data_IF_553775906369
#
_entry.id   IF_553775906369
#
_cell.length_a   1.000
_cell.length_b   1.000
_cell.length_c   1.000
_cell.angle_alpha   90.00
_cell.angle_beta   90.00
_cell.angle_gamma   90.00
#
_symmetry.space_group_name_H-M   'P 1'
#
loop_
_entity.id
_entity.type
_entity.pdbx_description
1 polymer ?
#
# COMPACT_ATOMS: atom_id res chain seq x y z
N UNK A 1 -45.18 25.48 -63.67
CA UNK A 1 -44.64 26.04 -61.52
C UNK A 1 -44.14 24.84 -61.09
N UNK A 2 -43.51 24.39 -61.38
CA UNK A 2 -41.94 24.90 -60.28
C UNK A 2 -42.54 24.61 -58.63
N UNK A 3 -41.66 23.38 -57.84
CA UNK A 3 -41.13 23.65 -56.65
C UNK A 3 -40.83 22.08 -56.35
N UNK A 4 -40.28 21.38 -56.29
CA UNK A 4 -38.89 20.95 -56.13
C UNK A 4 -39.15 21.16 -54.11
N UNK A 5 -37.85 19.84 -53.58
CA UNK A 5 -37.66 19.59 -52.70
C UNK A 5 -38.28 19.02 -51.24
N UNK A 6 -38.17 18.02 -50.60
CA UNK A 6 -36.44 17.55 -50.18
C UNK A 6 -36.69 16.29 -49.68
N UNK A 7 -36.06 15.02 -49.93
CA UNK A 7 -35.79 14.15 -49.94
C UNK A 7 -34.95 13.91 -48.60
N UNK A 8 -35.42 14.07 -47.52
CA UNK A 8 -34.60 14.25 -45.85
C UNK A 8 -33.89 12.58 -45.70
N UNK A 9 -32.44 12.76 -46.32
CA UNK A 9 -32.06 11.06 -45.79
C UNK A 9 -32.22 10.98 -44.22
N UNK A 10 -32.57 10.11 -43.88
CA UNK A 10 -32.56 9.43 -42.19
C UNK A 10 -30.83 9.01 -42.46
N UNK A 11 -30.32 10.28 -41.83
CA UNK A 11 -28.91 9.79 -41.20
C UNK A 11 -29.09 8.94 -40.23
N UNK A 12 -28.87 7.58 -40.25
CA UNK A 12 -28.51 6.76 -38.57
C UNK A 12 -27.26 6.99 -38.22
N UNK A 13 -27.28 8.19 -37.63
CA UNK A 13 -26.20 8.07 -36.63
C UNK A 13 -25.69 6.99 -35.83
N UNK A 14 -25.22 6.18 -35.85
CA UNK A 14 -24.89 5.09 -34.85
C UNK A 14 -24.55 5.66 -33.68
N UNK A 15 -25.01 5.87 -32.59
CA UNK A 15 -24.50 6.43 -31.50
C UNK A 15 -23.45 5.74 -30.86
N UNK A 16 -22.30 5.31 -31.53
CA UNK A 16 -20.60 4.48 -30.72
C UNK A 16 -21.08 5.03 -29.52
N UNK A 17 -21.54 3.88 -28.74
CA UNK A 17 -21.20 4.40 -27.25
C UNK A 17 -20.14 4.30 -26.88
N UNK A 18 -19.31 5.58 -26.88
CA UNK A 18 -17.92 5.84 -26.23
C UNK A 18 -18.23 5.66 -24.83
N UNK A 19 -18.87 5.12 -24.00
CA UNK A 19 -18.62 4.76 -22.11
C UNK A 19 -17.06 5.94 -22.52
N UNK A 20 -16.41 6.29 -21.37
CA UNK A 20 -15.39 6.27 -20.63
C UNK A 20 -14.16 5.16 -20.95
N UNK A 21 -13.55 5.12 -21.55
CA UNK A 21 -12.35 3.85 -21.83
C UNK A 21 -11.96 3.26 -20.35
N UNK A 22 -12.18 2.35 -20.12
CA UNK A 22 -11.31 1.68 -19.21
C UNK A 22 -9.94 2.09 -18.43
N UNK A 23 -9.46 2.45 -17.88
CA UNK A 23 -8.22 3.17 -17.87
C UNK A 23 -7.06 1.53 -17.93
N UNK A 24 -6.39 2.06 -18.27
CA UNK A 24 -5.05 1.12 -18.57
C UNK A 24 -4.32 0.13 -17.21
N UNK A 25 -4.33 -1.14 -17.33
CA UNK A 25 -3.65 -1.92 -16.34
C UNK A 25 -2.47 -1.09 -15.55
N UNK A 26 -1.91 0.23 -16.57
CA UNK A 26 -0.23 0.77 -16.21
C UNK A 26 -1.00 2.23 -15.53
N UNK A 27 -2.53 2.18 -16.19
CA UNK A 27 -2.93 3.95 -15.37
C UNK A 27 -3.13 3.42 -13.93
N UNK A 28 -3.94 2.79 -13.91
CA UNK A 28 -4.66 1.94 -12.76
C UNK A 28 -3.41 1.91 -11.56
N UNK A 29 -2.29 1.18 -11.85
CA UNK A 29 -1.53 0.49 -10.85
C UNK A 29 -0.47 1.92 -10.81
N UNK A 30 -0.59 2.72 -11.64
CA UNK A 30 -0.04 3.98 -11.11
C UNK A 30 -0.39 4.76 -10.47
N UNK A 31 -1.93 4.73 -10.45
CA UNK A 31 -2.87 5.86 -9.58
C UNK A 31 -2.57 4.86 -8.33
N UNK A 32 -2.81 3.76 -8.29
CA UNK A 32 -2.72 3.07 -6.72
C UNK A 32 -1.14 3.28 -6.06
N UNK A 33 -0.16 3.25 -6.97
CA UNK A 33 1.29 2.93 -6.42
C UNK A 33 1.33 4.71 -5.89
N UNK A 34 0.49 5.98 -6.04
CA UNK A 34 0.74 7.33 -5.96
C UNK A 34 -0.64 7.26 -4.87
N UNK A 35 -1.13 6.24 -4.48
CA UNK A 35 -1.96 6.49 -3.65
C UNK A 35 -1.35 5.49 -1.83
N UNK A 36 -0.58 4.62 -2.54
CA UNK A 36 0.67 4.42 -1.48
C UNK A 36 1.74 4.71 -0.95
N UNK A 37 2.06 5.85 -2.00
CA UNK A 37 2.72 6.90 -1.98
C UNK A 37 2.21 8.13 -0.66
N UNK A 38 1.34 8.55 -1.20
CA UNK A 38 0.63 9.60 -0.31
C UNK A 38 0.48 8.93 1.04
N UNK A 39 -0.18 7.65 1.17
CA UNK A 39 -0.88 7.54 2.48
C UNK A 39 0.79 6.89 2.98
N UNK A 40 1.91 7.00 2.82
CA UNK A 40 3.30 6.74 3.24
C UNK A 40 3.45 7.87 4.10
N UNK A 41 3.46 9.09 3.01
CA UNK A 41 3.79 10.33 3.36
C UNK A 41 2.97 10.61 4.67
N UNK A 42 1.61 10.39 4.56
CA UNK A 42 0.79 10.86 5.27
C UNK A 42 0.83 10.37 6.76
N UNK A 43 1.13 8.66 6.96
CA UNK A 43 1.98 8.04 7.65
C UNK A 43 3.13 8.66 9.03
N UNK A 44 4.18 8.81 8.04
CA UNK A 44 5.46 10.14 8.35
C UNK A 44 5.00 10.62 8.99
N UNK A 45 4.34 11.78 8.34
CA UNK A 45 3.87 12.96 8.84
C UNK A 45 3.26 13.26 10.49
N UNK A 46 2.35 12.08 10.16
CA UNK A 46 1.50 12.02 11.20
C UNK A 46 2.37 11.50 12.74
N UNK A 47 3.20 10.27 12.50
CA UNK A 47 4.19 10.44 13.57
C UNK A 47 5.25 11.17 14.00
N UNK A 48 5.37 12.28 13.75
CA UNK A 48 6.46 13.17 13.49
C UNK A 48 5.19 14.42 14.24
N UNK A 49 3.97 14.29 13.35
CA UNK A 49 3.15 15.78 14.40
C UNK A 49 2.76 14.69 15.98
N UNK A 50 2.58 13.75 15.97
CA UNK A 50 2.45 12.77 17.17
C UNK A 50 3.85 12.82 18.25
N UNK A 51 4.66 13.32 17.66
CA UNK A 51 6.22 13.26 18.46
C UNK A 51 5.98 15.05 19.26
N UNK A 52 5.65 15.63 17.96
CA UNK A 52 5.87 17.44 18.08
C UNK A 52 4.67 17.18 19.42
N UNK A 53 3.60 16.95 19.22
CA UNK A 53 2.39 16.81 20.07
C UNK A 53 2.89 16.59 21.86
N UNK A 54 3.12 15.75 21.61
CA UNK A 54 4.35 14.90 23.34
C UNK A 54 4.76 16.40 24.10
N UNK A 55 5.71 16.61 22.94
CA UNK A 55 6.63 18.11 23.44
C UNK A 55 5.75 19.05 23.84
N UNK A 56 4.83 19.10 23.19
CA UNK A 56 4.27 20.68 23.31
C UNK A 56 3.24 20.42 24.69
N UNK A 57 2.67 18.95 24.61
CA UNK A 57 2.04 18.70 25.95
C UNK A 57 2.21 19.09 27.16
N UNK A 58 3.60 18.17 27.11
CA UNK A 58 4.48 18.13 28.30
C UNK A 58 4.67 19.56 28.75
N UNK A 59 5.64 20.71 28.02
CA UNK A 59 5.35 22.11 28.22
C UNK A 59 3.96 22.79 28.61
N UNK A 60 2.98 22.58 28.38
CA UNK A 60 1.46 23.09 28.59
C UNK A 60 0.56 21.98 28.72
N UNK A 61 0.81 21.85 29.98
CA UNK A 61 -0.02 20.51 30.99
C UNK A 61 -1.53 20.91 30.66
N UNK A 62 -2.04 22.14 31.29
CA UNK A 62 -2.92 22.71 31.65
C UNK A 62 -3.94 22.79 30.21
N UNK A 63 -3.31 23.01 28.91
CA UNK A 63 -4.01 23.13 27.81
C UNK A 63 -4.65 21.94 27.33
N UNK A 64 -4.97 20.95 28.27
CA UNK A 64 -5.25 19.63 27.63
C UNK A 64 -5.53 18.97 26.08
N UNK A 65 -4.24 19.49 25.38
CA UNK A 65 -4.38 19.45 24.01
C UNK A 65 -4.15 18.01 23.92
N UNK A 66 -5.05 17.21 23.32
CA UNK A 66 -5.50 16.02 23.04
C UNK A 66 -5.94 16.06 21.51
N UNK A 67 -5.01 15.56 21.01
CA UNK A 67 -5.03 15.37 19.11
C UNK A 67 -5.42 13.49 18.59
N UNK A 68 -6.08 13.93 18.54
CA UNK A 68 -6.25 12.88 17.02
C UNK A 68 -5.61 12.61 15.98
N UNK A 69 -4.56 12.09 15.99
CA UNK A 69 -3.54 12.27 14.90
C UNK A 69 -4.13 11.16 14.08
N UNK A 70 -5.18 10.76 13.87
CA UNK A 70 -5.49 9.43 12.76
C UNK A 70 -6.65 10.45 11.92
N UNK A 71 -7.69 11.72 12.66
CA UNK A 71 -8.46 12.27 11.73
C UNK A 71 -8.23 13.32 11.56
N UNK A 72 -6.46 13.83 12.20
CA UNK A 72 -6.02 15.47 11.93
C UNK A 72 -6.48 16.20 12.58
N UNK A 73 -6.24 17.87 12.55
CA UNK A 73 -6.52 18.63 13.87
C UNK A 73 -7.87 19.18 13.47
N UNK A 74 -8.76 19.50 14.50
CA UNK A 74 -9.98 19.90 13.97
C UNK A 74 -9.70 21.65 14.05
N UNK A 75 -10.74 22.21 13.67
CA UNK A 75 -10.96 23.83 13.68
C UNK A 75 -9.98 23.82 15.56
N UNK A 76 -10.90 23.46 16.33
CA UNK A 76 -10.76 24.02 17.86
C UNK A 76 -9.34 23.66 18.09
N UNK A 77 -8.57 22.95 17.92
CA UNK A 77 -7.82 22.17 18.38
C UNK A 77 -6.36 23.34 17.31
N UNK A 78 -6.60 23.48 15.66
CA UNK A 78 -5.97 24.78 15.24
C UNK A 78 -5.64 25.57 15.77
N UNK A 79 -7.31 26.47 16.21
CA UNK A 79 -6.91 27.79 16.89
C UNK A 79 -6.25 27.82 18.12
N UNK A 80 -6.09 26.52 18.97
CA UNK A 80 -5.50 26.63 20.00
C UNK A 80 -4.14 27.17 19.98
N UNK A 81 -3.81 26.15 18.74
CA UNK A 81 -1.71 26.18 18.58
C UNK A 81 -1.97 27.09 17.94
N UNK A 82 -2.34 27.93 17.47
CA UNK A 82 -2.31 29.37 16.53
C UNK A 82 -2.38 30.31 18.11
N UNK A 83 -3.16 30.36 18.82
CA UNK A 83 -3.75 31.19 19.79
C UNK A 83 -1.92 30.51 20.52
N UNK A 84 -1.80 29.67 20.98
CA UNK A 84 -0.15 29.20 21.86
C UNK A 84 1.05 29.73 20.68
N UNK A 85 1.07 29.76 19.37
CA UNK A 85 2.29 30.81 18.30
C UNK A 85 2.27 32.05 19.26
N UNK A 86 1.46 32.36 19.02
CA UNK A 86 1.26 34.23 19.90
C UNK A 86 1.93 34.44 21.00
N UNK A 87 1.27 33.70 21.87
CA UNK A 87 1.79 33.82 23.38
C UNK A 87 2.80 33.14 23.60
N UNK A 88 3.78 32.08 22.98
CA UNK A 88 4.78 31.53 23.05
C UNK A 88 6.36 32.75 22.18
N UNK A 89 7.06 32.74 23.50
CA UNK A 89 8.27 33.42 23.76
C UNK A 89 9.66 32.94 23.23
N UNK A 90 9.19 31.50 23.60
CA UNK A 90 10.47 30.95 23.14
C UNK A 90 10.68 30.43 21.81
N UNK A 91 11.64 31.14 21.16
CA UNK A 91 11.25 30.79 19.76
C UNK A 91 11.92 29.12 18.93
N UNK A 92 12.15 28.11 19.58
CA UNK A 92 12.05 26.89 19.86
C UNK A 92 10.90 26.56 19.53
N UNK A 93 10.39 26.53 20.73
CA UNK A 93 9.19 25.93 20.88
C UNK A 93 7.90 26.48 20.09
N UNK A 94 8.31 28.10 19.66
CA UNK A 94 7.18 28.42 18.89
C UNK A 94 7.38 28.28 17.32
N UNK A 95 8.74 27.03 16.84
CA UNK A 95 8.89 26.76 15.82
C UNK A 95 8.14 25.07 15.72
N UNK A 96 8.30 24.45 16.87
CA UNK A 96 7.27 22.92 17.13
C UNK A 96 6.06 23.02 16.88
N UNK A 97 5.50 24.29 17.65
CA UNK A 97 3.69 24.48 17.28
C UNK A 97 3.82 24.93 15.79
N UNK A 98 4.21 25.92 15.21
CA UNK A 98 4.23 26.15 13.58
C UNK A 98 4.48 24.93 13.15
N UNK A 99 5.36 24.12 13.29
CA UNK A 99 5.51 22.29 12.32
C UNK A 99 4.40 21.76 12.61
N UNK A 100 3.64 21.63 13.91
CA UNK A 100 2.66 21.05 13.74
C UNK A 100 1.50 21.57 12.83
N UNK A 101 0.83 22.82 12.98
CA UNK A 101 0.34 23.19 12.09
C UNK A 101 0.30 22.56 10.65
N UNK A 102 1.87 23.25 10.70
CA UNK A 102 2.28 23.14 8.90
C UNK A 102 2.14 21.46 8.27
N UNK A 103 2.34 20.61 9.02
CA UNK A 103 2.75 19.52 8.90
C UNK A 103 1.31 18.24 8.79
N UNK A 104 -0.19 19.08 9.81
CA UNK A 104 -0.95 18.81 9.64
C UNK A 104 -2.02 19.55 8.33
N UNK A 105 -1.71 20.45 7.94
CA UNK A 105 -2.23 21.22 6.94
C UNK A 105 -1.60 19.98 5.69
N UNK A 106 -0.19 19.97 5.12
CA UNK A 106 0.45 18.75 4.32
C UNK A 106 -0.52 17.20 4.52
N UNK A 107 -0.66 16.94 5.45
CA UNK A 107 -1.69 15.68 5.51
C UNK A 107 -2.94 15.84 5.36
N UNK A 108 -3.42 17.02 5.23
CA UNK A 108 -4.59 17.55 4.98
C UNK A 108 -4.99 17.22 3.50
N UNK A 109 -4.05 17.90 3.07
CA UNK A 109 -3.96 17.97 1.43
C UNK A 109 -3.74 16.61 0.26
N UNK A 110 -2.32 15.88 1.05
CA UNK A 110 -2.50 15.03 0.70
C UNK A 110 -3.20 13.84 0.67
N UNK A 111 -4.17 13.69 1.75
CA UNK A 111 -5.76 13.13 2.25
C UNK A 111 -6.54 13.68 1.10
N UNK A 112 -6.66 15.15 0.75
CA UNK A 112 -7.53 14.97 -0.60
C UNK A 112 -7.25 15.04 -1.96
N UNK A 113 -5.47 14.62 -1.97
CA UNK A 113 -5.32 14.17 -3.21
C UNK A 113 -5.17 12.39 -3.43
N UNK A 114 -5.38 11.79 -2.37
CA UNK A 114 -5.48 10.51 -1.96
C UNK A 114 -7.02 10.34 -2.75
N UNK A 115 -7.79 10.83 -2.36
CA UNK A 115 -9.43 10.84 -2.44
C UNK A 115 -9.65 11.37 -3.73
N UNK A 116 -9.52 12.43 -4.80
CA UNK A 116 -9.11 12.23 -5.87
C UNK A 116 -8.54 11.20 -6.83
N UNK A 117 -7.87 10.94 -6.57
CA UNK A 117 -7.32 9.68 -7.17
C UNK A 117 -8.11 8.46 -7.28
N UNK A 118 -8.55 7.92 -5.33
CA UNK A 118 -9.77 7.26 -5.18
C UNK A 118 -11.07 7.18 -6.35
N UNK A 119 -11.51 8.69 -5.97
CA UNK A 119 -12.85 8.90 -7.38
C UNK A 119 -12.79 8.57 -8.45
N UNK A 120 -11.29 8.53 -9.21
CA UNK A 120 -11.25 8.29 -10.54
C UNK A 120 -11.00 6.52 -10.70
N UNK A 121 -10.78 5.87 -9.67
CA UNK A 121 -10.60 4.40 -9.82
C UNK A 121 -11.74 3.64 -9.24
N UNK A 122 -11.79 2.28 -9.46
CA UNK A 122 -13.32 1.29 -9.16
C UNK A 122 -13.46 1.18 -7.31
N UNK A 123 -14.16 1.26 -6.76
CA UNK A 123 -14.24 0.97 -5.04
C UNK A 123 -13.52 0.02 -5.37
N UNK A 124 -12.42 0.29 -4.33
CA UNK A 124 -11.68 -1.31 -3.47
C UNK A 124 -12.55 -2.11 -2.53
N UNK A 125 -12.19 -3.17 -2.59
CA UNK A 125 -12.64 -4.39 -1.01
C UNK A 125 -11.61 -3.77 0.02
N UNK A 126 -12.69 -3.38 0.82
CA UNK A 126 -12.06 -3.40 2.20
C UNK A 126 -11.84 -4.59 2.56
N UNK A 127 -11.10 -5.25 3.22
CA UNK A 127 -10.37 -5.94 3.86
C UNK A 127 -10.89 -6.54 5.31
N UNK A 128 -11.70 -7.66 5.79
CA UNK A 128 -12.23 -8.16 7.13
C UNK A 128 -11.68 -9.05 7.70
N UNK A 129 -11.52 -9.79 8.62
CA UNK A 129 -11.40 -10.34 9.31
C UNK A 129 -11.19 -11.60 9.22
N UNK A 130 -10.34 -12.38 8.44
CA UNK A 130 -10.41 -13.84 7.87
C UNK A 130 -10.72 -13.65 6.62
N UNK A 131 -10.39 -12.77 5.99
CA UNK A 131 -10.36 -12.70 4.28
C UNK A 131 -8.84 -13.16 3.74
N UNK A 132 -8.90 -13.78 3.04
CA UNK A 132 -7.59 -14.04 1.96
C UNK A 132 -7.20 -13.03 0.53
N UNK A 133 -6.16 -12.95 0.27
CA UNK A 133 -6.11 -11.96 -0.91
C UNK A 133 -7.08 -12.97 -2.03
N UNK A 134 -6.31 -13.97 -1.76
CA UNK A 134 -7.08 -15.23 -3.52
C UNK A 134 -8.09 -15.33 -3.23
N UNK A 135 -9.20 -15.07 -2.00
CA UNK A 135 -10.36 -15.77 -2.08
C UNK A 135 -11.07 -14.25 -2.74
N UNK A 136 -11.02 -13.04 -2.24
CA UNK A 136 -11.20 -11.85 -2.75
C UNK A 136 -11.25 -11.22 -4.07
N UNK A 137 -9.80 -11.81 -4.78
CA UNK A 137 -9.50 -11.95 -6.14
C UNK A 137 -10.76 -12.68 -7.06
N UNK A 138 -11.05 -14.10 -6.32
CA UNK A 138 -11.69 -15.13 -7.30
C UNK A 138 -12.94 -14.67 -6.76
N UNK A 139 -13.55 -14.28 -6.06
CA UNK A 139 -14.71 -13.93 -5.76
C UNK A 139 -15.06 -12.42 -6.69
N UNK A 140 -14.90 -11.82 -6.60
CA UNK A 140 -14.66 -10.52 -7.65
C UNK A 140 -14.46 -10.72 -9.26
N UNK A 141 -13.43 -11.97 -9.48
CA UNK A 141 -13.94 -12.17 -10.88
C UNK A 141 -15.16 -12.93 -11.20
N UNK A 142 -15.59 -14.29 -10.24
CA UNK A 142 -16.57 -14.95 -10.55
C UNK A 142 -17.86 -13.91 -10.43
N UNK A 143 -18.08 -13.02 -9.33
CA UNK A 143 -19.30 -12.37 -8.76
C UNK A 143 -19.40 -11.25 -9.94
N UNK A 144 -18.20 -10.19 -10.36
CA UNK A 144 -18.47 -9.27 -10.83
C UNK A 144 -18.12 -9.43 -12.52
N UNK A 145 -17.39 -10.35 -12.60
CA UNK A 145 -16.72 -10.26 -14.27
C UNK A 145 -17.45 -11.73 -14.52
N UNK A 146 -18.10 -12.57 -13.60
CA UNK A 146 -18.90 -13.51 -14.47
C UNK A 146 -17.99 -15.17 -15.18
N UNK A 147 -16.68 -15.20 -14.55
CA UNK A 147 -15.97 -15.97 -15.35
C UNK A 147 -16.27 -17.31 -14.00
N UNK A 148 -15.91 -18.12 -14.82
CA UNK A 148 -16.15 -19.38 -14.09
C UNK A 148 -14.97 -19.94 -12.72
N UNK A 149 -15.53 -20.54 -11.58
CA UNK A 149 -14.41 -20.80 -10.78
C UNK A 149 -12.84 -21.57 -11.25
N UNK A 150 -13.22 -22.02 -12.42
CA UNK A 150 -11.75 -22.36 -13.03
C UNK A 150 -10.58 -21.36 -13.71
N UNK A 151 -11.31 -20.85 -14.12
CA UNK A 151 -10.84 -19.16 -15.24
C UNK A 151 -10.42 -18.22 -13.86
N UNK A 152 -11.09 -18.30 -13.30
CA UNK A 152 -10.84 -16.94 -12.06
C UNK A 152 -9.87 -17.59 -11.61
N UNK A 153 -9.38 -18.85 -10.33
CA UNK A 153 -8.59 -19.63 -10.36
C UNK A 153 -6.89 -19.71 -11.00
N UNK A 154 -7.50 -20.17 -12.24
CA UNK A 154 -5.98 -19.77 -13.34
C UNK A 154 -5.42 -18.26 -13.36
N UNK A 155 -5.69 -17.29 -13.26
CA UNK A 155 -5.92 -15.77 -13.29
C UNK A 155 -5.22 -15.74 -12.48
N UNK A 156 -5.73 -15.97 -11.06
CA UNK A 156 -5.08 -15.70 -9.85
C UNK A 156 -4.00 -16.07 -9.38
N UNK A 157 -3.89 -17.00 -9.85
CA UNK A 157 -2.34 -17.90 -9.83
C UNK A 157 -1.33 -17.20 -10.59
N UNK A 158 -1.65 -16.22 -11.75
CA UNK A 158 -0.58 -15.65 -12.84
C UNK A 158 -0.05 -14.18 -12.24
N UNK A 159 -0.82 -13.82 -11.22
CA UNK A 159 -0.55 -12.88 -10.55
C UNK A 159 0.12 -12.85 -9.16
N UNK A 160 0.79 -11.60 -8.50
CA UNK A 160 1.80 -11.95 -7.61
C UNK A 160 0.44 -10.97 -6.48
N UNK A 161 0.10 -12.48 -5.73
CA UNK A 161 -0.95 -11.71 -4.37
C UNK A 161 0.05 -11.44 -3.13
N UNK A 162 -0.11 -10.41 -2.58
CA UNK A 162 0.20 -10.53 -1.27
C UNK A 162 -0.03 -11.50 -0.11
N UNK A 163 0.69 -11.96 0.52
CA UNK A 163 0.87 -13.43 1.81
C UNK A 163 0.11 -12.98 3.03
N UNK A 164 -0.24 -11.81 3.69
CA UNK A 164 -0.98 -11.29 4.52
C UNK A 164 -1.67 -9.71 3.81
N UNK A 165 -3.19 -10.07 4.50
CA UNK A 165 -3.84 -8.86 4.32
C UNK A 165 -4.16 -8.78 5.88
N UNK A 166 -4.36 -7.79 5.96
CA UNK A 166 -5.16 -7.42 7.26
C UNK A 166 -6.37 -6.80 6.97
N UNK A 167 -7.31 -6.59 8.31
CA UNK A 167 -8.79 -5.70 8.00
C UNK A 167 -8.05 -4.35 8.13
N UNK A 168 -8.69 -4.09 7.13
CA UNK A 168 -9.06 -2.16 7.08
C UNK A 168 -7.93 -2.12 6.12
N UNK A 169 -7.48 -3.07 5.36
CA UNK A 169 -6.31 -2.67 4.03
C UNK A 169 -7.39 -2.39 2.90
N UNK A 170 -6.96 -2.39 1.86
CA UNK A 170 -8.12 -1.79 0.33
C UNK A 170 -7.38 -2.86 -0.47
N UNK A 171 -7.82 -3.73 -1.17
CA UNK A 171 -7.55 -4.64 -2.48
C UNK A 171 -7.95 -3.67 -3.80
N UNK A 172 -7.35 -3.23 -4.53
CA UNK A 172 -7.98 -2.94 -5.60
C UNK A 172 -7.46 -3.87 -6.59
N UNK A 173 -9.06 -4.16 -7.49
CA UNK A 173 -9.44 -5.46 -8.26
C UNK A 173 -9.39 -4.60 -10.05
N UNK A 174 -8.37 -4.85 -10.56
CA UNK A 174 -8.43 -4.40 -11.74
C UNK A 174 -8.88 -5.98 -13.04
N UNK A 175 -9.92 -6.13 -13.77
CA UNK A 175 -9.62 -6.76 -14.77
C UNK A 175 -10.34 -6.15 -16.61
N UNK A 176 -9.50 -6.47 -17.42
CA UNK A 176 -9.96 -6.37 -18.83
C UNK A 176 -9.96 -7.21 -19.48
N UNK A 177 -11.33 -7.17 -19.50
CA UNK A 177 -12.21 -8.34 -20.60
C UNK A 177 -11.08 -8.62 -22.07
N UNK A 178 -11.06 -7.37 -22.83
CA UNK A 178 -11.06 -7.42 -23.70
C UNK A 178 -8.86 -7.97 -24.34
N UNK A 179 -8.67 -7.40 -23.19
CA UNK A 179 -7.20 -7.85 -23.06
C UNK A 179 -6.87 -9.21 -22.10
N UNK A 180 -7.77 -9.44 -21.47
CA UNK A 180 -7.63 -10.76 -20.65
C UNK A 180 -6.60 -10.45 -19.23
N UNK A 181 -6.32 -9.07 -19.22
CA UNK A 181 -5.36 -9.01 -18.33
C UNK A 181 -6.36 -8.75 -16.95
N UNK A 182 -5.83 -9.79 -15.70
CA UNK A 182 -5.87 -9.39 -14.44
C UNK A 182 -5.25 -8.61 -13.62
N UNK A 183 -5.15 -7.54 -12.90
CA UNK A 183 -4.63 -7.25 -11.88
C UNK A 183 -5.07 -7.14 -10.42
N UNK A 184 -3.86 -6.97 -9.52
CA UNK A 184 -4.50 -7.03 -7.97
C UNK A 184 -3.23 -6.30 -7.42
N UNK A 185 -4.04 -4.91 -6.15
CA UNK A 185 -3.18 -3.95 -5.63
C UNK A 185 -3.43 -3.72 -4.26
N UNK A 186 -2.96 -3.97 -3.19
CA UNK A 186 -3.08 -3.86 -2.34
C UNK A 186 -2.47 -2.41 -1.65
N UNK A 187 -3.23 -1.71 -0.77
CA UNK A 187 -3.00 -0.16 0.23
C UNK A 187 -3.51 -0.27 1.35
N UNK A 188 -3.22 0.62 2.26
CA UNK A 188 -3.09 0.42 3.80
C UNK A 188 -4.17 0.85 3.82
N UNK A 189 -5.30 1.31 3.20
CA UNK A 189 -6.53 1.53 3.55
C UNK A 189 -6.76 2.73 5.30
N UNK A 190 -7.60 2.30 6.12
CA UNK A 190 -7.79 2.13 7.14
C UNK A 190 -6.78 1.37 8.45
N UNK A 191 -6.13 0.95 7.63
CA UNK A 191 -5.77 0.21 8.47
C UNK A 191 -4.09 0.64 9.39
N UNK A 192 -3.89 0.42 10.60
CA UNK A 192 -2.28 1.25 11.36
C UNK A 192 -1.79 0.82 10.98
N UNK A 193 -1.21 -0.86 9.74
CA UNK A 193 -0.04 -1.39 9.84
C UNK A 193 -0.15 -0.84 8.13
N UNK A 194 1.08 0.06 7.55
CA UNK A 194 1.78 -0.34 6.29
C UNK A 194 1.81 -1.37 5.93
N UNK A 195 1.38 -2.27 4.43
CA UNK A 195 1.42 -3.22 3.88
C UNK A 195 3.07 -3.48 3.41
N UNK A 196 3.23 -2.72 3.12
CA UNK A 196 4.90 -2.82 3.07
C UNK A 196 5.82 -3.18 4.41
N UNK A 197 5.33 -2.30 5.09
CA UNK A 197 6.29 -2.70 6.51
C UNK A 197 5.70 -4.04 7.15
N UNK A 198 4.91 -4.56 6.97
CA UNK A 198 4.62 -5.95 7.33
C UNK A 198 4.99 -6.89 6.48
N UNK A 199 4.91 -6.90 5.08
CA UNK A 199 5.65 -7.45 4.12
C UNK A 199 7.46 -7.73 4.59
N UNK A 200 7.83 -6.77 4.71
CA UNK A 200 9.54 -6.99 5.39
C UNK A 200 9.40 -7.29 6.88
N UNK A 201 8.75 -7.07 7.91
CA UNK A 201 9.04 -8.15 8.86
C UNK A 201 9.06 -9.25 8.85
N UNK A 202 7.80 -9.73 8.40
CA UNK A 202 7.35 -10.87 8.04
C UNK A 202 8.53 -11.74 7.13
N UNK A 203 8.94 -10.92 5.68
CA UNK A 203 10.07 -11.83 5.23
C UNK A 203 11.31 -12.05 6.39
N UNK A 204 11.68 -10.90 7.11
CA UNK A 204 12.78 -10.83 8.17
C UNK A 204 12.34 -11.98 9.24
N UNK A 205 11.12 -12.38 9.72
CA UNK A 205 11.12 -13.48 10.83
C UNK A 205 11.09 -14.79 9.86
N UNK A 206 11.00 -14.93 8.50
CA UNK A 206 11.32 -15.99 7.74
C UNK A 206 12.51 -16.77 7.73
N UNK A 207 13.42 -15.33 7.17
CA UNK A 207 14.42 -15.68 7.20
C UNK A 207 15.23 -16.25 8.50
N UNK A 208 15.18 -15.65 9.40
CA UNK A 208 15.23 -15.68 10.65
C UNK A 208 14.72 -17.28 11.33
N UNK A 209 13.82 -17.66 10.96
CA UNK A 209 13.23 -19.21 11.51
C UNK A 209 14.15 -20.16 9.93
N UNK A 210 14.52 -19.81 9.27
CA UNK A 210 15.13 -20.47 8.17
C UNK A 210 16.32 -20.88 8.62
N UNK A 211 17.29 -19.37 9.52
CA UNK A 211 18.30 -19.50 10.15
C UNK A 211 18.95 -20.86 11.48
N UNK A 212 17.44 -20.37 11.87
CA UNK A 212 17.52 -21.12 13.45
C UNK A 212 17.27 -22.48 12.91
N UNK A 213 16.30 -22.89 12.04
CA UNK A 213 16.28 -24.25 11.44
C UNK A 213 17.83 -24.35 10.81
N UNK A 214 18.14 -24.54 10.46
CA UNK A 214 19.93 -24.47 9.88
C UNK A 214 20.74 -24.52 10.40
N UNK A 215 20.57 -24.18 11.20
CA UNK A 215 21.81 -24.02 12.41
C UNK A 215 21.43 -25.19 13.32
N UNK A 216 19.91 -25.04 13.85
CA UNK A 216 19.49 -26.64 14.35
C UNK A 216 19.80 -27.43 13.57
N UNK A 217 19.68 -27.77 12.45
CA UNK A 217 20.12 -28.88 11.61
C UNK A 217 21.64 -29.26 11.79
N UNK A 218 22.31 -28.23 11.66
CA UNK A 218 23.97 -28.46 11.44
C UNK A 218 24.29 -28.75 13.04
N UNK A 219 23.82 -28.27 14.69
CA UNK A 219 24.16 -28.77 15.70
C UNK A 219 23.50 -30.27 15.50
N UNK A 220 22.24 -30.76 14.76
CA UNK A 220 21.70 -32.11 15.11
C UNK A 220 22.82 -33.18 14.15
N UNK A 221 23.35 -33.06 13.00
CA UNK A 221 24.28 -33.38 12.06
C UNK A 221 25.56 -34.20 13.21
N UNK A 222 25.45 -35.39 12.89
CA UNK A 222 26.56 -36.06 13.66
C UNK A 222 28.05 -35.84 13.11
N UNK A 223 28.55 -35.13 13.98
CA UNK A 223 30.21 -34.72 13.73
C UNK A 223 30.94 -36.19 13.44
N UNK A 224 30.63 -37.08 11.98
CA UNK A 224 31.64 -38.04 11.98
C UNK A 224 33.69 -38.00 12.31
N UNK A 225 33.29 -38.41 13.33
CA UNK A 225 35.08 -38.29 12.94
C UNK A 225 35.61 -39.12 11.88
N UNK A 226 36.57 -38.86 11.06
CA UNK A 226 37.50 -39.74 10.45
C UNK A 226 37.22 -39.93 8.76
N UNK A 227 37.80 -38.67 8.28
CA UNK A 227 38.63 -39.02 6.80
C UNK A 227 40.17 -39.68 7.10
N UNK A 228 40.00 -40.90 6.31
CA UNK A 228 41.56 -41.69 6.60
C UNK A 228 42.47 -40.61 6.18
N UNK A 229 43.81 -40.59 7.08
CA UNK A 229 44.46 -40.16 6.77
C UNK A 229 45.30 -41.20 5.55
N UNK A 230 45.42 -40.24 4.68
CA UNK A 230 46.22 -41.06 3.51
C UNK A 230 47.57 -41.19 3.45
N UNK A 231 48.28 -42.20 3.48
CA UNK A 231 49.61 -42.56 3.54
C UNK A 231 50.59 -41.90 3.10
N UNK A 232 51.79 -41.85 3.62
CA UNK A 232 52.94 -41.27 2.95
C UNK A 232 53.57 -42.50 2.50
N UNK A 233 54.00 -41.90 1.05
CA UNK A 233 54.85 -42.98 0.07
C UNK A 233 55.61 -42.30 -0.55
N UNK A 234 56.59 -42.68 -1.37
CA UNK A 234 58.03 -42.00 -1.07
C UNK A 234 58.75 -40.93 -2.44
N UNK A 235 59.86 -40.15 -1.88
CA UNK A 235 60.65 -39.45 -2.79
C UNK A 235 61.05 -40.29 -3.72
N UNK A 236 61.33 -40.00 -5.18
CA UNK A 236 61.82 -40.53 -6.12
C UNK A 236 62.65 -39.38 -7.02
N UNK A 237 64.29 -39.40 -7.03
CA UNK A 237 64.86 -38.46 -7.68
C UNK A 237 65.17 -39.16 -9.17
N UNK A 238 64.43 -37.75 -9.88
CA UNK A 238 65.73 -37.81 -10.86
C UNK A 238 65.70 -36.35 -11.86
N UNK A 239 67.12 -35.76 -10.91
CA UNK A 239 67.45 -34.69 -11.68
C UNK A 239 68.07 -34.61 -12.89
N UNK A 240 68.12 -34.02 -14.10
CA UNK A 240 68.66 -33.27 -15.02
C UNK A 240 70.45 -33.13 -14.66
#
# INVERSE_FOLDING_TARGET
MKKILAFFLLLAVAATGCGPAKPSLEDFQRSVGQINEKQKEIFEKSQDVSKSIREVSQKYPDKKITFDTSLGLTREQEDVMLGLIKEEKDPTFKGVLQKVVDDQKEIGDLKKQVDEIQSKLPAPYVVKRGDTHAKIAIEYLMNTQGLTKEEARKKVLEVALADDVVSGYNIWLYYNKDGDIFGTFVTQGTSKINPNRLRYSRQRDRIQRAVEEALGEREAAPVTPDAPVAPTAPADTTQK
#
